data_IF_514905571183
#
_entry.id   IF_514905571183
#
_cell.length_a   1.000
_cell.length_b   1.000
_cell.length_c   1.000
_cell.angle_alpha   90.00
_cell.angle_beta   90.00
_cell.angle_gamma   90.00
#
_symmetry.space_group_name_H-M   'P 1'
#
loop_
_entity.id
_entity.type
_entity.pdbx_description
1 polymer ?
#
# COMPACT_ATOMS: atom_id res chain seq x y z
N UNK A 1 -0.73 22.31 3.91
CA UNK A 1 -1.72 21.88 4.73
C UNK A 1 -1.56 19.85 4.42
N UNK A 2 -1.22 20.08 3.55
CA UNK A 2 -1.21 18.32 2.83
C UNK A 2 -0.21 17.67 3.68
N UNK A 3 0.60 18.26 4.14
CA UNK A 3 1.57 17.43 4.76
C UNK A 3 1.31 16.94 6.21
N UNK A 4 0.30 17.36 6.92
CA UNK A 4 -0.27 17.65 8.17
C UNK A 4 -1.49 16.48 8.18
N UNK A 5 -2.25 16.35 7.08
CA UNK A 5 -3.17 15.51 7.02
C UNK A 5 -2.63 13.71 6.73
N UNK A 6 -1.63 13.92 5.86
CA UNK A 6 -0.71 12.81 5.55
C UNK A 6 -0.35 12.14 6.99
N UNK A 7 0.11 13.06 7.40
CA UNK A 7 0.45 12.94 9.30
C UNK A 7 -0.21 11.98 10.20
N UNK A 8 -1.42 12.63 10.15
CA UNK A 8 -2.71 12.33 10.65
C UNK A 8 -2.95 11.06 10.30
N UNK A 9 -3.03 10.83 9.00
CA UNK A 9 -3.76 10.08 8.47
C UNK A 9 -2.92 8.63 8.85
N UNK A 10 -1.58 8.60 8.99
CA UNK A 10 -0.19 7.68 8.99
C UNK A 10 0.05 7.52 10.16
N UNK A 11 -0.55 8.47 11.25
CA UNK A 11 -0.51 8.01 12.58
C UNK A 11 -1.57 7.25 12.96
N UNK A 12 -2.82 7.41 12.47
CA UNK A 12 -3.92 7.05 12.43
C UNK A 12 -4.09 5.31 12.01
N UNK A 13 -3.36 5.51 10.80
CA UNK A 13 -3.04 3.95 9.87
C UNK A 13 -2.34 3.60 10.96
N UNK A 14 -1.20 3.74 11.43
CA UNK A 14 -0.52 3.21 12.87
C UNK A 14 -0.95 2.32 13.99
N UNK A 15 -1.97 3.60 14.50
CA UNK A 15 -2.63 3.28 15.73
C UNK A 15 -3.40 1.91 15.04
N UNK A 16 -4.14 1.72 14.07
CA UNK A 16 -4.91 0.55 14.00
C UNK A 16 -4.35 -0.94 13.45
N UNK A 17 -3.43 -0.61 13.24
CA UNK A 17 -2.42 -1.75 12.88
C UNK A 17 -2.10 -1.78 13.97
N UNK A 18 -1.30 -1.44 15.06
CA UNK A 18 -0.82 -1.91 15.82
C UNK A 18 -2.00 -2.69 17.33
N UNK A 19 -3.55 -2.16 16.91
CA UNK A 19 -4.64 -2.51 17.28
C UNK A 19 -5.12 -4.13 17.01
N UNK A 20 -4.87 -4.39 15.42
CA UNK A 20 -5.05 -5.00 14.96
C UNK A 20 -4.36 -6.34 15.24
N UNK A 21 -2.76 -6.16 15.32
CA UNK A 21 -1.84 -7.21 15.73
C UNK A 21 -1.63 -7.08 17.35
N UNK A 22 -2.36 -6.30 18.18
CA UNK A 22 -2.38 -6.62 19.64
C UNK A 22 -3.75 -7.49 19.50
N UNK A 23 -4.56 -7.44 18.97
CA UNK A 23 -5.87 -8.15 18.76
C UNK A 23 -5.43 -9.50 18.39
N UNK A 24 -4.81 -9.24 16.80
CA UNK A 24 -4.11 -11.02 16.80
C UNK A 24 -3.37 -11.93 18.01
N UNK A 25 -2.69 -11.55 18.85
CA UNK A 25 -1.78 -11.45 19.46
C UNK A 25 -2.85 -12.21 20.88
N UNK A 26 -3.84 -11.62 21.07
CA UNK A 26 -4.71 -11.90 22.08
C UNK A 26 -5.82 -13.43 21.08
N UNK A 27 -6.07 -13.21 19.99
CA UNK A 27 -6.68 -14.58 19.44
C UNK A 27 -6.53 -14.70 18.02
N UNK A 28 -5.11 -15.60 17.76
CA UNK A 28 -4.87 -16.14 16.39
C UNK A 28 -5.83 -16.26 15.40
N UNK A 29 -6.06 -15.65 15.23
CA UNK A 29 -7.43 -16.02 13.77
C UNK A 29 -6.74 -15.71 12.49
N UNK A 30 -6.70 -16.41 11.40
CA UNK A 30 -5.69 -16.61 10.16
C UNK A 30 -6.27 -15.14 9.05
N UNK A 31 -7.91 -14.67 9.24
CA UNK A 31 -8.60 -13.50 9.12
C UNK A 31 -7.62 -12.28 8.95
N UNK A 32 -7.63 -12.27 10.97
CA UNK A 32 -6.79 -11.46 11.19
C UNK A 32 -5.50 -11.01 10.73
N UNK A 33 -4.44 -11.47 10.55
CA UNK A 33 -3.20 -11.72 9.92
C UNK A 33 -3.36 -11.12 8.70
N UNK A 34 -4.22 -11.43 7.48
CA UNK A 34 -4.45 -10.40 5.91
C UNK A 34 -4.90 -9.15 6.25
N UNK A 35 -5.87 -8.57 7.20
CA UNK A 35 -6.15 -7.51 8.12
C UNK A 35 -5.04 -6.70 7.79
N UNK A 36 -4.44 -6.80 9.14
CA UNK A 36 -3.38 -6.60 9.95
C UNK A 36 -1.81 -6.51 8.53
N UNK A 37 -1.62 -7.56 8.07
CA UNK A 37 -0.65 -6.94 6.75
C UNK A 37 -1.49 -5.49 5.47
N UNK A 38 -2.66 -5.94 5.52
CA UNK A 38 -3.25 -4.61 4.64
C UNK A 38 -3.10 -3.23 5.36
N UNK A 39 -3.77 -2.89 6.12
CA UNK A 39 -3.36 -1.85 7.40
C UNK A 39 -1.41 -1.44 7.56
N UNK A 40 -0.81 -2.61 7.73
CA UNK A 40 0.24 -1.94 8.35
C UNK A 40 0.56 -1.13 6.18
N UNK A 41 0.58 -2.15 5.24
CA UNK A 41 1.18 -1.69 4.15
C UNK A 41 0.16 -0.21 3.83
N UNK A 42 -1.09 -0.31 4.08
CA UNK A 42 -1.34 1.69 3.99
C UNK A 42 -0.42 2.13 5.09
N UNK A 43 0.06 1.92 6.33
CA UNK A 43 0.93 3.07 7.46
C UNK A 43 2.13 3.54 6.04
N UNK A 44 3.04 2.19 6.08
CA UNK A 44 3.65 2.49 5.05
C UNK A 44 3.73 3.53 3.77
N UNK A 45 2.17 3.10 2.83
CA UNK A 45 2.06 4.10 2.42
C UNK A 45 1.80 5.45 2.84
N UNK A 46 1.29 5.63 3.68
CA UNK A 46 1.16 7.11 4.04
C UNK A 46 2.55 7.80 4.49
N UNK A 47 3.23 6.95 5.27
CA UNK A 47 4.58 7.63 5.45
C UNK A 47 5.41 8.21 4.40
N UNK A 48 5.71 7.33 3.25
CA UNK A 48 6.07 7.75 2.22
C UNK A 48 5.39 8.46 1.27
N UNK A 49 3.99 9.24 1.32
CA UNK A 49 3.37 10.44 0.94
C UNK A 49 3.71 11.37 2.26
N UNK A 50 3.88 11.32 3.20
CA UNK A 50 3.93 12.16 4.05
C UNK A 50 5.77 12.41 3.54
N UNK A 51 6.63 11.57 3.50
CA UNK A 51 7.75 12.01 3.06
C UNK A 51 7.99 12.73 1.74
N UNK A 52 7.45 12.25 0.96
CA UNK A 52 7.78 13.07 -0.67
C UNK A 52 6.98 14.54 -0.54
N UNK A 53 6.22 14.90 0.59
CA UNK A 53 5.22 16.04 0.69
C UNK A 53 6.37 16.91 1.56
N UNK A 54 7.38 16.54 2.54
CA UNK A 54 8.39 17.17 3.25
C UNK A 54 9.81 17.57 2.28
N UNK A 55 10.04 16.60 1.74
CA UNK A 55 11.48 16.20 1.11
C UNK A 55 11.29 16.15 -0.23
N UNK A 56 10.25 16.49 -1.05
CA UNK A 56 9.83 16.26 -2.31
C UNK A 56 9.71 15.29 -3.36
N UNK A 57 8.81 15.04 -4.45
CA UNK A 57 8.78 14.10 -4.90
C UNK A 57 10.11 13.16 -5.13
N UNK A 58 10.71 12.04 -5.10
CA UNK A 58 12.09 11.24 -5.49
C UNK A 58 10.87 9.85 -5.75
N UNK A 59 11.60 9.33 -7.02
CA UNK A 59 11.12 7.95 -7.38
C UNK A 59 11.06 7.09 -6.68
N UNK A 60 11.85 7.10 -5.68
CA UNK A 60 11.47 6.21 -4.45
C UNK A 60 10.65 6.15 -3.70
N UNK A 61 10.21 7.76 -3.27
CA UNK A 61 8.83 7.63 -2.03
C UNK A 61 7.58 7.06 -3.07
N UNK A 62 7.53 7.60 -4.80
CA UNK A 62 6.28 7.16 -5.60
C UNK A 62 6.31 5.70 -5.76
N UNK A 63 7.25 4.56 -5.60
CA UNK A 63 7.73 3.61 -5.92
C UNK A 63 6.68 3.19 -4.99
N UNK A 64 6.72 3.10 -3.41
CA UNK A 64 6.74 3.01 -2.20
C UNK A 64 4.96 2.88 -1.79
N UNK A 65 4.60 4.69 -2.24
CA UNK A 65 3.12 4.79 -2.26
C UNK A 65 2.66 3.75 -3.37
N UNK A 66 3.10 4.03 -4.14
CA UNK A 66 2.16 3.20 -5.31
C UNK A 66 1.79 1.41 -5.37
N UNK A 67 3.30 0.91 -4.75
CA UNK A 67 2.94 -0.01 -4.60
C UNK A 67 2.59 -0.73 -3.09
N UNK A 68 2.35 -0.11 -2.30
CA UNK A 68 1.92 -0.29 -1.17
C UNK A 68 0.67 0.24 -0.77
N UNK A 69 0.09 1.52 -1.94
CA UNK A 69 -1.08 2.01 -1.22
C UNK A 69 -2.24 1.73 -2.60
N UNK A 70 -1.77 1.26 -3.91
CA UNK A 70 -2.76 0.92 -5.11
C UNK A 70 -2.87 -0.29 -5.28
N UNK A 71 -0.98 -0.96 -5.57
CA UNK A 71 -1.25 -2.11 -5.86
C UNK A 71 -1.27 -3.26 -4.94
N UNK A 72 -1.16 -3.10 -4.27
CA UNK A 72 -1.16 -4.36 -3.00
C UNK A 72 -2.09 -4.06 -1.83
N UNK A 73 -2.48 -3.05 -1.69
CA UNK A 73 -3.04 -2.76 -0.17
C UNK A 73 -4.83 -3.80 -0.68
N UNK A 74 -5.29 -3.27 -1.64
CA UNK A 74 -6.99 -3.87 -2.17
C UNK A 74 -6.73 -5.43 -2.39
N UNK A 75 -5.85 -5.99 -2.72
CA UNK A 75 -5.45 -7.64 -2.72
C UNK A 75 -5.60 -8.20 -1.22
N UNK A 76 -4.86 -7.25 -0.38
CA UNK A 76 -4.74 -8.14 0.72
C UNK A 76 -5.91 -7.86 1.99
N UNK A 77 -6.88 -6.76 1.41
CA UNK A 77 -7.84 -6.66 2.54
C UNK A 77 -9.15 -7.58 1.77
N UNK A 78 -9.01 -7.62 0.40
CA UNK A 78 -10.18 -8.69 -0.31
C UNK A 78 -9.80 -10.00 0.11
N UNK A 79 -8.84 -10.40 0.33
CA UNK A 79 -8.09 -11.76 1.00
C UNK A 79 -8.38 -12.22 2.44
N UNK A 80 -8.72 -10.94 3.51
CA UNK A 80 -9.10 -10.95 4.69
C UNK A 80 -10.47 -11.06 4.28
N UNK A 81 -11.12 -10.66 3.66
CA UNK A 81 -12.95 -10.83 3.40
C UNK A 81 -12.97 -12.42 2.78
N UNK A 82 -11.88 -12.59 2.07
CA UNK A 82 -11.79 -14.20 1.56
C UNK A 82 -12.07 -15.50 1.98
N UNK A 83 -11.36 -14.79 3.45
CA UNK A 83 -11.30 -16.28 4.46
C UNK A 83 -12.39 -15.55 5.51
N UNK A 84 -13.19 -14.70 5.36
CA UNK A 84 -14.36 -15.06 6.54
C UNK A 84 -15.54 -15.17 5.21
N UNK A 85 -15.40 -15.24 3.82
CA UNK A 85 -16.98 -15.87 3.10
C UNK A 85 -16.73 -16.91 2.33
N UNK A 86 -15.44 -16.99 1.87
CA UNK A 86 -14.87 -18.11 0.93
C UNK A 86 -14.35 -19.49 1.71
N UNK A 87 -14.35 -19.33 3.13
CA UNK A 87 -13.56 -19.97 3.48
C UNK A 87 -12.27 -20.29 3.65
N UNK A 88 -11.55 -21.34 4.24
CA UNK A 88 -9.96 -21.71 4.76
C UNK A 88 -9.39 -22.26 3.17
N UNK A 89 -9.87 -22.46 2.15
CA UNK A 89 -9.47 -23.51 0.93
C UNK A 89 -9.65 -22.23 -0.10
N UNK A 90 -10.79 -21.48 0.00
CA UNK A 90 -10.25 -20.33 -0.99
C UNK A 90 -9.11 -19.12 -0.37
N UNK A 91 -9.34 -19.23 0.87
CA UNK A 91 -8.40 -17.78 1.31
C UNK A 91 -6.84 -18.64 1.17
N UNK A 92 -6.65 -19.67 1.39
CA UNK A 92 -4.96 -20.67 0.84
C UNK A 92 -4.84 -20.19 -0.54
N UNK A 93 -5.72 -20.32 -1.22
CA UNK A 93 -5.45 -20.34 -2.61
C UNK A 93 -5.57 -18.71 -3.45
N UNK A 94 -5.98 -18.02 -2.61
CA UNK A 94 -6.16 -16.41 -3.13
C UNK A 94 -4.53 -16.03 -2.22
N UNK A 95 -3.95 -16.24 -1.23
CA UNK A 95 -3.01 -16.38 -0.25
C UNK A 95 -1.43 -16.32 -1.30
N UNK A 96 -1.78 -17.88 -1.97
CA UNK A 96 -0.41 -18.02 -3.12
C UNK A 96 -0.32 -17.36 -4.28
N UNK A 97 -1.94 -17.03 -4.85
CA UNK A 97 -1.99 -16.24 -5.75
C UNK A 97 -1.52 -14.36 -5.36
N UNK A 98 -1.98 -14.46 -4.37
CA UNK A 98 -1.71 -12.95 -4.09
C UNK A 98 0.16 -13.08 -4.01
N UNK A 99 0.77 -13.76 -3.46
CA UNK A 99 1.77 -14.11 -3.56
C UNK A 99 2.74 -13.86 -4.65
N UNK A 100 2.30 -14.77 -5.62
CA UNK A 100 2.83 -14.56 -6.98
C UNK A 100 2.74 -13.08 -7.24
N UNK A 101 1.23 -12.52 -7.36
CA UNK A 101 0.72 -11.41 -7.86
C UNK A 101 1.79 -10.31 -7.18
N UNK A 102 2.19 -10.64 -5.83
CA UNK A 102 3.05 -9.52 -5.21
C UNK A 102 4.86 -9.37 -5.27
N UNK A 103 5.23 -10.49 -5.94
CA UNK A 103 6.66 -10.80 -6.32
C UNK A 103 6.22 -10.22 -7.77
N UNK A 104 5.63 -9.83 -8.66
CA UNK A 104 5.53 -9.85 -10.17
C UNK A 104 5.28 -8.75 -9.82
N UNK A 105 4.79 -7.60 -9.06
CA UNK A 105 4.26 -6.03 -8.87
C UNK A 105 5.82 -5.22 -8.04
N UNK A 106 6.32 -6.16 -7.49
CA UNK A 106 7.75 -5.41 -6.69
C UNK A 106 8.46 -5.73 -7.44
N UNK A 107 8.50 -6.83 -8.46
CA UNK A 107 9.80 -7.09 -9.72
C UNK A 107 9.11 -6.01 -10.77
N UNK A 108 8.10 -5.51 -11.02
CA UNK A 108 7.61 -4.45 -12.52
C UNK A 108 8.11 -2.99 -11.66
N UNK A 109 7.79 -2.52 -10.45
CA UNK A 109 7.99 -1.36 -9.62
C UNK A 109 9.03 -1.07 -9.85
N UNK A 110 10.29 -2.42 -9.10
CA UNK A 110 11.35 -1.92 -9.07
C UNK A 110 12.37 -1.66 -10.56
N UNK A 111 12.28 -2.71 -11.43
CA UNK A 111 12.54 -2.45 -12.62
C UNK A 111 12.16 -1.49 -13.47
N UNK A 112 10.47 -1.27 -13.09
CA UNK A 112 10.62 -0.19 -14.74
C UNK A 112 11.24 1.73 -14.16
N UNK A 113 11.46 1.58 -15.29
CA UNK A 113 12.77 3.16 -15.84
C UNK A 113 11.73 4.05 -15.66
N UNK A 114 11.69 5.36 -14.87
CA UNK A 114 11.04 6.59 -14.97
C UNK A 114 11.24 7.13 -16.61
N UNK A 115 10.32 6.97 -16.72
CA UNK A 115 9.86 7.37 -18.16
C UNK A 115 9.46 8.88 -18.34
N UNK A 116 10.07 9.76 -17.56
CA UNK A 116 9.85 11.45 -17.84
C UNK A 116 11.24 12.26 -17.44
N UNK A 117 11.60 12.75 -17.98
CA UNK A 117 12.51 14.06 -18.00
C UNK A 117 10.89 14.51 -17.76
N UNK A 118 10.93 15.93 -16.87
CA UNK A 118 9.83 16.98 -16.94
C UNK A 118 10.42 18.00 -17.72
N UNK A 119 9.19 18.10 -18.89
CA UNK A 119 9.58 19.40 -20.10
C UNK A 119 9.40 20.52 -18.92
N UNK A 120 11.09 21.21 -19.13
CA UNK A 120 11.05 22.07 -17.89
C UNK A 120 10.35 23.57 -18.39
N UNK A 121 9.50 22.94 -19.47
CA UNK A 121 8.64 24.38 -19.84
C UNK A 121 7.39 23.76 -19.98
N UNK A 122 6.59 24.11 -19.20
CA UNK A 122 5.15 23.73 -18.70
C UNK A 122 4.24 23.32 -20.25
N UNK A 123 2.76 22.78 -20.07
CA UNK A 123 1.98 22.39 -21.11
C UNK A 123 2.20 23.70 -22.00
N UNK A 124 2.35 23.69 -23.63
CA UNK A 124 2.18 24.50 -24.09
C UNK A 124 0.91 25.33 -24.20
N UNK A 125 1.14 26.46 -24.13
CA UNK A 125 -0.81 27.09 -23.48
C UNK A 125 -1.13 27.47 -25.26
N UNK A 126 -0.66 26.96 -25.90
CA UNK A 126 -0.98 26.94 -27.86
C UNK A 126 -1.70 26.00 -28.11
N UNK A 127 -2.47 24.86 -27.32
CA UNK A 127 -3.48 24.03 -27.68
C UNK A 127 -4.59 24.12 -27.63
N UNK A 128 -5.78 25.21 -27.51
CA UNK A 128 -6.70 25.64 -27.40
C UNK A 128 -6.81 27.03 -28.01
#
# INVERSE_FOLDING_TARGET
>A
MDAIIAFLAGAAATVFAVDLWVNYARRPRPHVIAYAVGITMFALATWALFAAQVWEWNPFYYRVFYLFGAVLNIPYLALGSMFLVGGKRAGHIMTVLLGAFSAISVTLVGTTGFQKERPARGIPHNMF
#
